data_IF_900262826884
#
_entry.id   IF_900262826884
#
_cell.length_a   1.000
_cell.length_b   1.000
_cell.length_c   1.000
_cell.angle_alpha   90.00
_cell.angle_beta   90.00
_cell.angle_gamma   90.00
#
_symmetry.space_group_name_H-M   'P 1'
#
loop_
_entity.id
_entity.type
_entity.pdbx_description
1 polymer ?
#
# COMPACT_ATOMS: atom_id res chain seq x y z
N UNK A 1 85.50 7.24 9.32
CA UNK A 1 85.41 5.76 9.27
C UNK A 1 84.39 5.22 9.92
N UNK A 2 83.28 4.72 10.52
CA UNK A 2 82.26 4.26 10.97
C UNK A 2 82.32 2.88 11.23
N UNK A 3 82.73 2.13 12.33
CA UNK A 3 82.90 1.19 12.69
C UNK A 3 81.33 -0.06 12.74
N UNK A 4 81.34 -0.87 11.53
CA UNK A 4 80.71 -1.56 11.28
C UNK A 4 80.58 -2.56 12.88
N UNK A 5 79.74 -2.83 14.03
CA UNK A 5 79.41 -3.45 14.88
C UNK A 5 79.11 -4.91 14.36
N UNK A 6 79.75 -5.58 14.56
CA UNK A 6 79.67 -7.31 14.23
C UNK A 6 78.68 -7.62 15.24
N UNK A 7 77.29 -7.92 14.66
CA UNK A 7 76.70 -9.03 15.94
C UNK A 7 77.03 -10.05 16.18
N UNK A 8 77.19 -10.98 17.81
CA UNK A 8 78.06 -11.67 17.79
C UNK A 8 76.87 -13.11 17.93
N UNK A 9 76.37 -13.36 17.04
CA UNK A 9 75.26 -14.76 16.83
C UNK A 9 74.73 -15.31 18.35
N UNK A 10 75.86 -15.07 19.26
CA UNK A 10 75.87 -15.96 20.62
C UNK A 10 75.81 -15.15 22.01
N UNK A 11 75.35 -13.69 21.57
CA UNK A 11 75.25 -12.77 22.85
C UNK A 11 73.41 -13.04 23.14
N UNK A 12 73.22 -13.25 24.72
CA UNK A 12 71.56 -13.51 24.63
C UNK A 12 71.24 -12.29 24.56
N UNK A 13 69.46 -12.09 23.82
CA UNK A 13 69.09 -10.96 23.80
C UNK A 13 68.50 -10.42 24.94
N UNK A 14 68.87 -8.74 25.14
CA UNK A 14 68.61 -8.01 26.29
C UNK A 14 67.41 -8.53 26.85
N UNK A 15 67.35 -8.54 28.30
CA UNK A 15 66.53 -8.82 28.84
C UNK A 15 65.30 -7.37 28.60
N UNK A 16 64.26 -7.59 27.83
CA UNK A 16 63.36 -6.37 28.04
C UNK A 16 62.99 -5.58 29.19
N UNK A 17 62.67 -4.52 29.88
CA UNK A 17 62.31 -4.27 30.80
C UNK A 17 60.89 -4.76 31.44
N UNK A 18 60.03 -5.23 32.51
CA UNK A 18 58.71 -5.88 32.64
C UNK A 18 57.40 -5.54 31.97
N UNK A 19 57.38 -4.00 31.73
CA UNK A 19 56.65 -3.51 31.34
C UNK A 19 56.73 -3.50 29.87
N UNK A 20 57.73 -3.37 28.81
CA UNK A 20 57.71 -3.69 28.06
C UNK A 20 57.39 -5.07 27.25
N UNK A 21 57.84 -6.43 27.69
CA UNK A 21 56.77 -8.18 27.35
C UNK A 21 55.80 -8.13 26.77
N UNK A 22 54.36 -6.81 27.62
CA UNK A 22 53.54 -7.46 26.94
C UNK A 22 52.79 -6.60 25.70
N UNK A 23 54.12 -5.21 25.25
CA UNK A 23 54.14 -4.77 24.18
C UNK A 23 54.49 -5.43 22.75
N UNK A 24 55.80 -5.74 23.43
CA UNK A 24 56.40 -6.94 22.25
C UNK A 24 55.40 -8.30 22.15
N UNK A 25 55.05 -8.87 22.67
CA UNK A 25 53.81 -9.92 22.73
C UNK A 25 52.86 -9.41 21.95
N UNK A 26 52.21 -8.09 21.96
CA UNK A 26 50.95 -7.98 21.37
C UNK A 26 51.52 -7.44 20.15
N UNK A 27 52.74 -6.61 20.04
CA UNK A 27 53.21 -6.44 18.64
C UNK A 27 53.67 -7.93 17.76
N UNK A 28 54.20 -9.13 18.48
CA UNK A 28 54.84 -10.01 17.63
C UNK A 28 53.06 -10.86 17.47
N UNK A 29 51.83 -10.40 18.05
CA UNK A 29 51.07 -11.00 17.83
C UNK A 29 50.11 -10.52 16.69
N UNK A 30 50.23 -9.26 16.28
CA UNK A 30 50.18 -8.29 15.61
C UNK A 30 50.57 -8.77 14.13
N UNK A 31 51.83 -8.89 14.02
CA UNK A 31 52.95 -9.09 13.11
C UNK A 31 52.62 -10.30 12.48
N UNK A 32 52.69 -11.14 13.43
CA UNK A 32 51.85 -12.43 12.79
C UNK A 32 50.62 -12.86 12.46
N UNK A 33 49.58 -12.15 12.77
CA UNK A 33 48.06 -11.79 12.03
C UNK A 33 47.97 -11.02 11.04
N UNK A 34 49.20 -10.15 10.58
CA UNK A 34 48.90 -8.74 9.82
C UNK A 34 48.28 -9.14 8.42
N UNK A 35 48.59 -10.50 7.82
CA UNK A 35 47.98 -11.03 6.30
C UNK A 35 46.60 -11.12 6.83
N UNK A 36 46.25 -12.08 8.02
CA UNK A 36 44.28 -12.06 7.91
C UNK A 36 43.85 -10.83 8.53
N UNK A 37 44.33 -9.69 9.47
CA UNK A 37 43.99 -8.56 9.82
C UNK A 37 43.74 -7.61 8.74
N UNK A 38 44.70 -7.44 7.46
CA UNK A 38 44.85 -6.73 6.20
C UNK A 38 43.41 -7.35 5.55
N UNK A 39 43.82 -8.33 5.12
CA UNK A 39 42.33 -9.28 4.40
C UNK A 39 41.17 -8.51 4.79
N UNK A 40 40.77 -8.89 6.75
CA UNK A 40 39.85 -8.50 7.01
C UNK A 40 39.19 -6.72 6.93
N UNK A 41 39.96 -6.20 6.86
CA UNK A 41 40.59 -4.30 7.03
C UNK A 41 39.63 -4.51 5.35
N UNK A 42 40.23 -4.87 4.58
CA UNK A 42 40.19 -4.55 3.17
C UNK A 42 39.22 -5.30 2.45
N UNK A 43 38.33 -6.21 3.10
CA UNK A 43 36.97 -6.76 3.06
C UNK A 43 36.13 -5.89 3.14
N UNK A 44 35.72 -5.60 4.50
CA UNK A 44 35.42 -4.17 5.13
C UNK A 44 35.14 -3.10 4.67
N UNK A 45 36.36 -2.32 3.99
CA UNK A 45 36.36 -1.65 3.23
C UNK A 45 35.47 -1.84 1.80
N UNK A 46 35.86 -2.86 1.28
CA UNK A 46 35.03 -3.55 0.15
C UNK A 46 33.68 -2.83 -0.01
N UNK A 47 33.18 -3.88 1.30
CA UNK A 47 31.84 -3.61 1.65
C UNK A 47 30.93 -2.37 2.21
N UNK A 48 32.05 -1.59 2.53
CA UNK A 48 31.67 0.12 2.86
C UNK A 48 31.66 0.55 1.40
N UNK A 49 33.00 0.48 0.59
CA UNK A 49 32.31 1.05 -0.79
C UNK A 49 31.40 0.63 -1.75
N UNK A 50 31.08 -0.32 -1.55
CA UNK A 50 29.95 -1.26 -1.94
C UNK A 50 28.48 -0.51 -1.76
N UNK A 51 28.27 -0.43 -0.62
CA UNK A 51 27.13 0.10 0.19
C UNK A 51 27.20 1.67 0.39
N UNK A 52 28.19 2.19 0.17
CA UNK A 52 28.57 3.49 -0.60
C UNK A 52 27.25 3.78 -1.84
N UNK A 53 28.22 2.79 -2.87
CA UNK A 53 27.42 2.99 -4.40
C UNK A 53 26.25 3.04 -4.31
N UNK A 54 25.54 1.93 -3.40
CA UNK A 54 24.42 1.42 -3.52
C UNK A 54 23.40 2.89 -2.54
N UNK A 55 24.06 3.07 -2.09
CA UNK A 55 23.62 4.35 -1.01
C UNK A 55 23.43 5.99 -2.44
N UNK A 56 24.21 6.03 -3.18
CA UNK A 56 24.58 6.77 -4.17
C UNK A 56 23.50 6.54 -5.47
N UNK A 57 23.06 5.59 -5.81
CA UNK A 57 22.41 5.06 -6.55
C UNK A 57 20.93 5.26 -5.98
N UNK A 58 20.73 4.75 -5.35
CA UNK A 58 19.46 5.22 -4.32
C UNK A 58 18.69 6.57 -4.38
N UNK A 59 19.63 7.74 -3.92
CA UNK A 59 19.56 8.77 -3.82
C UNK A 59 20.06 9.39 -5.44
N UNK A 60 20.62 9.02 -6.40
CA UNK A 60 19.97 9.67 -7.43
C UNK A 60 18.74 8.69 -8.56
N UNK A 61 18.14 7.58 -7.96
CA UNK A 61 17.06 6.77 -8.10
C UNK A 61 15.89 7.57 -7.74
N UNK A 62 15.70 7.92 -6.48
CA UNK A 62 14.95 8.58 -5.94
C UNK A 62 14.72 10.03 -6.31
N UNK A 63 15.79 10.87 -6.97
CA UNK A 63 15.57 12.15 -7.13
C UNK A 63 15.17 12.27 -8.61
N UNK A 64 15.59 11.03 -9.21
CA UNK A 64 14.69 11.02 -10.73
C UNK A 64 13.23 10.77 -10.69
N UNK A 65 12.65 9.79 -9.88
CA UNK A 65 11.65 9.64 -9.86
C UNK A 65 10.81 10.93 -9.32
N UNK A 66 11.04 11.66 -8.22
CA UNK A 66 10.54 13.04 -8.06
C UNK A 66 10.35 13.79 -9.21
N UNK A 67 10.91 14.30 -9.62
CA UNK A 67 11.45 14.44 -10.94
C UNK A 67 10.34 14.34 -11.75
N UNK A 68 9.87 13.07 -12.44
CA UNK A 68 9.50 12.65 -13.50
C UNK A 68 7.78 12.13 -12.42
N UNK A 69 7.57 12.40 -11.56
CA UNK A 69 6.59 12.31 -10.67
C UNK A 69 5.87 13.47 -10.93
N UNK A 70 6.68 14.35 -11.00
CA UNK A 70 6.37 15.87 -10.82
C UNK A 70 6.09 16.55 -12.16
N UNK A 71 7.10 15.68 -13.40
CA UNK A 71 6.38 15.96 -15.08
C UNK A 71 5.06 15.94 -15.29
N UNK A 72 5.09 14.53 -14.07
CA UNK A 72 3.86 14.20 -14.99
C UNK A 72 2.88 14.90 -14.38
N UNK A 73 2.74 14.98 -13.23
CA UNK A 73 1.65 15.70 -12.31
C UNK A 73 1.74 17.50 -13.21
N UNK A 74 2.06 18.21 -13.95
CA UNK A 74 2.03 19.17 -14.40
C UNK A 74 1.81 19.14 -16.36
N UNK A 75 2.09 17.84 -16.71
CA UNK A 75 1.38 16.98 -17.80
C UNK A 75 -0.44 17.74 -17.98
N UNK A 76 -0.57 19.11 -19.28
CA UNK A 76 -2.08 19.80 -19.39
C UNK A 76 -2.87 18.58 -20.10
N UNK A 77 -1.55 17.73 -21.04
CA UNK A 77 -2.76 16.68 -21.70
C UNK A 77 -3.53 15.20 -20.18
N UNK A 78 -4.40 15.17 -20.23
CA UNK A 78 -4.78 14.14 -19.69
C UNK A 78 -4.49 12.50 -20.29
N UNK A 79 -4.04 12.23 -21.04
CA UNK A 79 -3.94 11.38 -22.11
C UNK A 79 -2.25 11.06 -21.63
N UNK A 80 -1.37 11.64 -22.11
CA UNK A 80 -0.57 12.60 -21.45
C UNK A 80 0.38 12.26 -20.55
N UNK A 81 -0.31 12.55 -19.71
CA UNK A 81 -0.59 12.93 -17.66
C UNK A 81 -0.69 11.36 -17.57
N UNK A 82 -1.60 10.87 -17.87
CA UNK A 82 -1.59 9.03 -17.42
C UNK A 82 -0.76 8.24 -17.77
N UNK A 83 -0.38 8.31 -19.27
CA UNK A 83 1.10 7.58 -19.33
C UNK A 83 2.14 8.10 -18.65
N UNK A 84 2.58 9.10 -18.29
CA UNK A 84 3.63 9.93 -17.64
C UNK A 84 3.27 9.44 -16.14
N UNK A 85 2.00 9.51 -15.74
CA UNK A 85 2.23 8.85 -14.24
C UNK A 85 2.12 7.31 -14.17
N UNK A 86 1.58 6.24 -15.23
CA UNK A 86 2.14 4.83 -15.34
C UNK A 86 3.78 4.30 -15.58
N UNK A 87 4.72 5.36 -16.38
CA UNK A 87 5.67 5.59 -16.50
C UNK A 87 6.46 5.64 -15.18
N UNK A 88 6.11 6.92 -14.62
CA UNK A 88 6.55 7.20 -13.36
C UNK A 88 6.63 6.25 -12.39
N UNK A 89 5.29 5.14 -12.46
CA UNK A 89 4.94 4.34 -11.34
C UNK A 89 5.46 2.87 -11.62
N UNK A 90 6.41 3.17 -12.44
CA UNK A 90 7.74 2.02 -12.75
C UNK A 90 9.17 2.30 -11.40
N UNK A 91 8.93 3.72 -11.17
CA UNK A 91 10.35 3.90 -9.98
C UNK A 91 10.42 2.91 -8.48
N UNK A 92 11.34 3.18 -8.44
CA UNK A 92 11.37 2.33 -6.88
C UNK A 92 10.68 3.39 -5.94
N UNK A 93 10.42 3.07 -4.77
CA UNK A 93 10.20 4.05 -3.52
C UNK A 93 8.72 4.64 -3.78
N UNK A 94 8.96 5.80 -2.32
CA UNK A 94 7.61 6.27 -2.36
C UNK A 94 6.60 6.94 -3.28
N UNK A 95 7.61 7.93 -4.55
CA UNK A 95 7.20 8.54 -5.61
C UNK A 95 6.81 7.52 -6.66
N UNK A 96 7.17 6.43 -6.57
CA UNK A 96 6.76 5.48 -7.35
C UNK A 96 5.92 4.75 -7.23
N UNK A 97 5.38 4.87 -5.88
CA UNK A 97 3.89 4.34 -5.47
C UNK A 97 2.90 4.95 -5.77
N UNK A 98 3.28 6.30 -5.44
CA UNK A 98 2.17 7.89 -5.46
C UNK A 98 2.23 7.56 -7.34
N UNK A 99 3.03 7.92 -7.52
CA UNK A 99 2.54 7.82 -9.22
C UNK A 99 1.81 6.32 -9.87
N UNK A 100 2.32 5.12 -9.41
CA UNK A 100 1.47 4.21 -9.30
C UNK A 100 0.05 3.98 -8.96
N UNK A 101 -0.35 4.84 -7.95
CA UNK A 101 -1.84 4.95 -7.34
C UNK A 101 -2.36 5.82 -8.12
N UNK A 102 -1.69 7.71 -8.49
CA UNK A 102 -2.66 8.21 -9.33
C UNK A 102 -2.96 7.44 -11.06
N UNK A 103 -1.94 6.72 -11.60
CA UNK A 103 -2.30 5.81 -12.67
C UNK A 103 -3.28 5.04 -12.84
N UNK A 104 -3.54 4.44 -11.71
CA UNK A 104 -4.01 3.22 -11.58
C UNK A 104 -5.81 3.78 -11.20
N UNK A 105 -5.96 5.05 -10.53
CA UNK A 105 -7.24 5.99 -10.75
C UNK A 105 -7.76 6.65 -11.81
N UNK A 106 -6.60 7.29 -12.73
CA UNK A 106 -6.87 7.40 -13.51
C UNK A 106 -7.45 6.85 -14.79
N UNK A 107 -6.57 5.17 -14.63
CA UNK A 107 -7.27 3.93 -15.39
C UNK A 107 -8.35 3.46 -14.99
N UNK A 108 -9.15 3.86 -13.77
CA UNK A 108 -10.27 3.60 -13.33
C UNK A 108 -11.53 4.21 -13.73
N UNK A 109 -11.25 6.00 -14.13
CA UNK A 109 -11.55 6.90 -14.01
C UNK A 109 -12.40 6.39 -15.54
N UNK A 110 -11.35 5.94 -16.95
CA UNK A 110 -11.54 5.50 -18.06
C UNK A 110 -12.20 4.41 -18.05
N UNK A 111 -12.05 3.66 -16.99
CA UNK A 111 -13.17 1.95 -17.44
C UNK A 111 -11.76 1.26 -17.88
N UNK A 112 -10.81 1.44 -17.66
CA UNK A 112 -9.39 1.12 -18.14
C UNK A 112 -8.99 -0.66 -17.04
N UNK A 113 -9.68 -1.38 -17.31
CA UNK A 113 -9.77 -2.00 -15.27
C UNK A 113 -8.87 -2.63 -15.88
N UNK A 114 -7.76 -3.42 -16.58
CA UNK A 114 -6.64 -4.30 -16.46
C UNK A 114 -5.26 -3.43 -16.16
N UNK A 115 -5.36 -1.97 -16.73
CA UNK A 115 -4.21 -1.23 -16.27
C UNK A 115 -4.62 -0.84 -14.79
N UNK A 116 -5.44 -0.26 -14.23
CA UNK A 116 -5.64 -0.21 -12.98
C UNK A 116 -5.41 -1.26 -12.09
N UNK A 117 -6.08 -2.56 -12.57
CA UNK A 117 -5.70 -3.33 -11.65
C UNK A 117 -3.96 -3.73 -11.73
N UNK A 118 -3.50 -3.76 -12.90
CA UNK A 118 -2.17 -4.19 -12.85
C UNK A 118 -1.16 -3.05 -11.77
N UNK A 119 -1.90 -1.52 -11.94
CA UNK A 119 -0.99 -0.89 -10.88
C UNK A 119 -1.34 -0.68 -9.56
N UNK A 120 -2.73 -1.34 -9.11
CA UNK A 120 -2.84 -1.35 -7.84
C UNK A 120 -2.59 -3.06 -7.31
N UNK A 121 -2.25 -3.40 -8.25
CA UNK A 121 -1.42 -4.89 -7.36
C UNK A 121 -0.56 -4.92 -7.16
N UNK A 122 0.36 -4.05 -8.03
CA UNK A 122 2.00 -3.64 -7.67
C UNK A 122 2.11 -3.13 -6.24
N UNK A 123 1.08 -1.86 -6.15
CA UNK A 123 1.36 -1.13 -4.43
C UNK A 123 1.23 -2.56 -3.77
N UNK A 124 0.05 -3.61 -3.94
CA UNK A 124 -0.32 -4.20 -2.53
C UNK A 124 0.52 -5.34 -2.88
N UNK A 125 1.27 -6.11 -3.84
CA UNK A 125 2.30 -6.90 -3.83
C UNK A 125 3.48 -6.55 -3.48
N UNK A 126 4.28 -5.27 -3.96
CA UNK A 126 5.56 -5.21 -3.69
C UNK A 126 5.91 -3.91 -2.91
N UNK A 127 4.40 -3.29 -2.29
CA UNK A 127 4.44 -1.93 -1.36
C UNK A 127 3.55 -1.57 0.03
N UNK A 128 2.93 -3.54 0.22
CA UNK A 128 2.53 -3.43 1.37
C UNK A 128 2.42 -2.72 2.45
N UNK A 129 3.45 -1.84 3.03
CA UNK A 129 3.68 -1.20 3.96
C UNK A 129 3.37 0.25 3.80
N UNK A 130 3.05 0.53 2.45
CA UNK A 130 3.08 1.78 1.54
C UNK A 130 1.84 2.27 2.37
N UNK A 131 1.18 3.71 3.31
CA UNK A 131 0.02 4.08 3.29
C UNK A 131 -1.05 3.85 2.41
N UNK A 132 -0.97 3.55 1.10
CA UNK A 132 -1.87 3.85 -0.53
C UNK A 132 -1.85 1.86 -0.40
N UNK A 133 -1.27 1.30 0.27
CA UNK A 133 -2.00 -0.18 0.23
C UNK A 133 -2.97 -0.44 0.24
N UNK A 134 -4.07 -0.12 1.16
CA UNK A 134 -5.32 -0.56 1.68
C UNK A 134 -6.27 0.44 0.48
N UNK A 135 -5.91 1.42 -0.10
CA UNK A 135 -6.44 1.92 -0.78
C UNK A 135 -6.48 1.49 -1.64
N UNK A 136 -5.11 0.95 -2.51
CA UNK A 136 -5.01 -0.06 -4.13
C UNK A 136 -5.71 -1.14 -3.80
N UNK A 137 -5.96 -1.65 -2.79
CA UNK A 137 -6.52 -3.23 -2.34
C UNK A 137 -7.82 -2.97 -2.75
N UNK A 138 -8.88 -1.90 -2.33
CA UNK A 138 -9.54 -1.19 -2.01
C UNK A 138 -10.27 -1.10 -3.52
N UNK A 139 -9.40 -0.61 -3.92
CA UNK A 139 -9.56 -0.19 -5.88
C UNK A 139 -9.01 -1.24 -6.18
N UNK A 140 -8.50 -2.84 -6.12
CA UNK A 140 -8.86 -3.91 -6.66
C UNK A 140 -10.17 -4.92 -6.52
N UNK A 141 -10.78 -4.11 -5.23
CA UNK A 141 -11.62 -5.02 -5.12
C UNK A 141 -13.33 -4.49 -5.64
N UNK A 142 -13.09 -2.92 -5.64
CA UNK A 142 -13.66 -2.24 -6.38
C UNK A 142 -13.76 -2.33 -8.07
N UNK A 143 -12.40 -3.02 -8.95
CA UNK A 143 -12.79 -3.08 -10.44
C UNK A 143 -13.14 -4.88 -10.04
N UNK A 144 -13.39 -5.75 -9.19
CA UNK A 144 -14.20 -7.11 -9.05
C UNK A 144 -15.64 -6.59 -9.19
N UNK A 145 -15.88 -5.77 -8.05
CA UNK A 145 -17.26 -5.46 -8.39
C UNK A 145 -17.94 -4.66 -9.64
N UNK A 146 -17.02 -4.07 -9.99
CA UNK A 146 -17.02 -3.09 -11.55
C UNK A 146 -17.26 -4.19 -13.00
N UNK A 147 -16.37 -5.10 -12.74
CA UNK A 147 -16.61 -6.68 -13.10
C UNK A 147 -17.98 -7.38 -13.53
N UNK A 148 -18.46 -7.40 -12.20
CA UNK A 148 -19.51 -8.29 -11.31
C UNK A 148 -19.10 -9.67 -11.00
N UNK A 149 -17.73 -9.65 -10.31
CA UNK A 149 -17.44 -10.67 -9.73
C UNK A 149 -17.86 -10.29 -8.31
N UNK A 150 -18.52 -10.52 -7.89
CA UNK A 150 -19.26 -9.81 -6.78
C UNK A 150 -18.89 -10.59 -4.93
N UNK A 151 -18.73 -11.86 -5.30
CA UNK A 151 -17.97 -12.71 -4.55
C UNK A 151 -16.01 -12.43 -4.10
N UNK A 152 -15.70 -11.90 -5.28
CA UNK A 152 -14.59 -11.51 -5.05
C UNK A 152 -14.23 -10.28 -4.79
N UNK A 153 -15.05 -9.44 -5.26
CA UNK A 153 -15.04 -8.00 -4.40
C UNK A 153 -15.41 -8.09 -3.18
N UNK A 154 -16.52 -9.11 -2.20
CA UNK A 154 -16.50 -9.02 -0.93
C UNK A 154 -15.79 -9.23 -0.09
N UNK A 155 -14.89 -10.49 -0.85
CA UNK A 155 -13.35 -10.84 -0.24
C UNK A 155 -12.46 -10.03 -0.17
N UNK A 156 -12.27 -9.34 -1.21
CA UNK A 156 -11.69 -8.06 -1.85
C UNK A 156 -11.63 -7.10 0.01
N UNK A 157 -12.57 -6.46 0.10
CA UNK A 157 -13.12 -5.72 0.83
C UNK A 157 -12.80 -5.99 2.64
N UNK A 158 -13.18 -7.08 2.51
CA UNK A 158 -12.67 -7.75 3.49
C UNK A 158 -11.36 -8.00 4.06
N UNK A 159 -10.26 -8.31 3.12
CA UNK A 159 -9.02 -8.57 3.14
C UNK A 159 -8.46 -7.21 3.31
N UNK A 160 -8.84 -5.53 3.14
CA UNK A 160 -9.17 -4.83 3.53
C UNK A 160 -9.19 -4.28 4.74
N UNK A 161 -10.07 -4.35 5.07
CA UNK A 161 -10.28 -4.59 6.79
C UNK A 161 -9.48 -5.53 7.49
N UNK A 162 -9.20 -6.16 6.89
CA UNK A 162 -8.35 -7.63 7.72
C UNK A 162 -6.73 -7.48 8.16
N UNK A 163 -6.17 -6.93 6.49
CA UNK A 163 -4.79 -6.69 6.65
C UNK A 163 -4.57 -4.72 6.97
N UNK A 164 -5.55 -4.30 7.07
CA UNK A 164 -4.97 -2.77 7.24
C UNK A 164 -6.21 -2.02 8.14
N UNK A 165 -6.18 -2.86 9.56
CA UNK A 165 -7.49 -2.79 9.92
C UNK A 165 -7.54 -1.16 10.98
N UNK A 166 -6.17 -0.27 10.99
CA UNK A 166 -6.46 0.66 11.18
C UNK A 166 -6.75 1.95 10.09
N UNK A 167 -6.51 1.45 9.05
CA UNK A 167 -6.31 2.44 7.85
C UNK A 167 -7.70 3.17 7.44
N UNK A 168 -7.88 4.41 6.84
CA UNK A 168 -9.36 4.80 6.92
C UNK A 168 -9.83 4.22 5.85
N UNK A 169 -9.22 3.14 4.57
CA UNK A 169 -10.25 2.56 3.74
C UNK A 169 -10.91 1.44 4.58
N UNK A 170 -9.39 0.53 5.51
CA UNK A 170 -10.84 -0.15 6.62
C UNK A 170 -11.73 0.17 7.06
N UNK A 171 -12.07 1.65 7.39
CA UNK A 171 -13.72 2.07 8.26
C UNK A 171 -14.00 2.28 7.14
N UNK A 172 -14.19 2.49 5.78
CA UNK A 172 -14.92 2.23 5.03
C UNK A 172 -15.23 1.06 4.36
N UNK A 173 -14.74 -0.04 4.86
CA UNK A 173 -15.18 -1.19 4.18
C UNK A 173 -16.18 -1.73 4.69
N UNK A 174 -17.43 -1.71 6.01
CA UNK A 174 -18.23 -2.11 6.13
C UNK A 174 -19.46 -1.43 5.39
N UNK A 175 -19.51 -0.25 4.61
CA UNK A 175 -20.35 0.14 3.92
C UNK A 175 -20.36 -0.28 2.68
N UNK A 176 -19.00 -0.54 1.59
CA UNK A 176 -18.79 -1.58 0.32
C UNK A 176 -19.16 -2.76 0.48
N UNK A 177 -18.70 -3.53 2.17
CA UNK A 177 -19.19 -5.11 1.96
C UNK A 177 -20.59 -5.04 2.09
N UNK A 178 -21.78 -4.53 2.96
CA UNK A 178 -22.99 -3.87 3.06
C UNK A 178 -23.45 -4.00 1.23
N UNK A 179 -23.13 -3.13 0.77
CA UNK A 179 -23.64 -3.32 -0.91
C UNK A 179 -23.29 -4.13 -1.62
N UNK A 180 -22.27 -4.97 -1.60
CA UNK A 180 -21.97 -6.36 -2.46
C UNK A 180 -23.14 -7.21 -1.76
N UNK A 181 -23.13 -7.76 -0.21
CA UNK A 181 -23.75 -8.12 0.15
C UNK A 181 -25.35 -8.41 -0.24
N UNK A 182 -25.64 -7.25 -0.37
CA UNK A 182 -27.25 -6.30 -1.10
C UNK A 182 -27.20 -7.20 -2.74
N UNK A 183 -26.16 -6.61 -3.24
CA UNK A 183 -26.44 -7.48 -4.82
C UNK A 183 -26.26 -9.13 -4.61
N UNK A 184 -25.59 -9.90 -3.89
CA UNK A 184 -25.35 -10.91 -3.78
C UNK A 184 -26.76 -11.79 -2.91
N UNK A 185 -27.77 -10.64 -2.96
CA UNK A 185 -29.15 -11.26 -1.87
C UNK A 185 -29.11 -11.59 -0.44
N UNK A 186 -27.83 -11.49 0.25
CA UNK A 186 -27.37 -11.30 1.11
C UNK A 186 -27.93 -10.54 2.35
N UNK A 187 -29.35 -10.23 2.40
CA UNK A 187 -29.98 -9.05 2.91
C UNK A 187 -29.71 -8.91 4.34
N UNK A 188 -29.41 -9.94 5.08
CA UNK A 188 -29.11 -9.78 6.50
C UNK A 188 -28.01 -9.53 7.03
N UNK A 189 -27.03 -10.23 6.09
CA UNK A 189 -25.30 -9.52 6.36
C UNK A 189 -24.92 -8.26 6.16
N UNK A 190 -25.92 -7.64 5.06
CA UNK A 190 -26.20 -6.43 4.41
C UNK A 190 -26.41 -5.45 5.40
N UNK A 191 -27.74 -5.85 6.08
CA UNK A 191 -28.12 -5.20 7.46
C UNK A 191 -26.50 -5.11 8.17
N UNK A 192 -26.33 -5.60 8.61
CA UNK A 192 -25.42 -5.91 9.87
C UNK A 192 -24.25 -5.47 9.48
N UNK A 193 -23.45 -5.05 8.19
CA UNK A 193 -23.08 -4.42 7.96
C UNK A 193 -22.77 -2.84 7.77
N UNK A 194 -24.21 -2.62 7.21
CA UNK A 194 -24.56 -1.21 7.20
C UNK A 194 -24.84 -0.51 8.68
N UNK A 195 -25.16 -1.59 9.55
CA UNK A 195 -24.95 -0.98 10.95
C UNK A 195 -23.61 -1.30 11.48
N UNK A 196 -22.86 -1.80 11.01
CA UNK A 196 -21.50 -1.81 11.80
C UNK A 196 -20.67 -0.19 11.22
N UNK A 197 -21.37 0.05 9.81
CA UNK A 197 -20.49 1.60 9.28
C UNK A 197 -20.79 2.76 9.94
N UNK A 198 -22.14 2.27 10.67
CA UNK A 198 -22.36 3.59 11.27
C UNK A 198 -22.04 3.65 12.80
N UNK A 199 -21.57 2.80 13.17
CA UNK A 199 -20.78 2.78 14.54
C UNK A 199 -19.20 3.14 14.42
N UNK A 200 -18.76 2.09 13.49
CA UNK A 200 -17.22 2.14 12.88
C UNK A 200 -17.00 3.55 12.90
N UNK A 201 -17.30 4.54 11.64
CA UNK A 201 -17.23 5.53 11.17
C UNK A 201 -18.16 6.81 11.46
N UNK A 202 -18.90 6.82 12.86
CA UNK A 202 -19.80 8.07 13.24
C UNK A 202 -19.34 9.03 12.40
N UNK A 203 -20.73 9.93 12.23
CA UNK A 203 -20.46 11.00 11.94
C UNK A 203 -19.73 11.47 10.15
N UNK A 204 -19.63 10.43 10.23
CA UNK A 204 -19.11 10.42 8.37
C UNK A 204 -20.06 10.44 7.54
N UNK A 205 -19.73 11.09 6.02
CA UNK A 205 -20.52 10.90 5.26
C UNK A 205 -21.09 9.50 4.76
N UNK A 206 -19.83 8.30 4.85
CA UNK A 206 -20.38 6.96 4.53
C UNK A 206 -21.05 6.36 5.27
N UNK A 207 -21.22 6.56 7.15
CA UNK A 207 -22.70 6.37 7.90
C UNK A 207 -23.53 7.21 7.38
N UNK A 208 -23.66 8.27 7.04
CA UNK A 208 -24.99 8.96 6.45
C UNK A 208 -25.69 7.68 5.45
N UNK A 209 -24.70 7.32 4.36
CA UNK A 209 -25.09 6.63 3.25
C UNK A 209 -25.48 5.23 3.73
N UNK A 210 -24.71 4.63 4.66
CA UNK A 210 -25.32 3.71 5.26
C UNK A 210 -26.40 3.68 5.91
N UNK A 211 -26.98 4.58 6.60
CA UNK A 211 -27.70 4.79 7.65
C UNK A 211 -29.69 5.11 6.19
N UNK A 212 -28.99 5.60 5.05
CA UNK A 212 -29.60 5.81 4.17
C UNK A 212 -30.29 4.54 3.38
N UNK A 213 -28.97 3.54 3.30
CA UNK A 213 -29.52 2.15 3.11
C UNK A 213 -30.35 1.50 3.97
N UNK A 214 -29.93 1.26 4.98
CA UNK A 214 -30.67 0.92 6.26
C UNK A 214 -31.92 0.90 6.05
N UNK A 215 -32.53 2.27 5.91
CA UNK A 215 -33.96 2.68 5.65
C UNK A 215 -34.71 2.69 4.56
N UNK A 216 -33.58 2.20 3.83
CA UNK A 216 -34.22 1.73 2.60
C UNK A 216 -34.77 0.29 2.44
N UNK A 217 -33.53 -0.05 3.13
CA UNK A 217 -34.29 -2.00 3.47
C UNK A 217 -35.28 -2.32 4.54
N UNK A 218 -35.59 -1.49 5.43
CA UNK A 218 -36.68 -1.31 6.48
C UNK A 218 -37.61 -1.24 5.68
N UNK A 219 -37.69 -0.10 4.91
CA UNK A 219 -39.30 -0.34 3.57
C UNK A 219 -38.90 -1.59 2.78
N UNK A 220 -38.28 -2.00 2.73
CA UNK A 220 -38.51 -2.53 1.86
C UNK A 220 -38.17 -4.59 1.90
N UNK A 221 -37.90 -4.51 3.22
CA UNK A 221 -38.28 -6.07 3.70
C UNK A 221 -38.12 -5.78 5.51
N UNK A 222 -39.43 -5.30 5.61
CA UNK A 222 -39.56 -4.86 7.71
C UNK A 222 -38.86 -6.20 7.94
N UNK A 223 -39.08 -7.62 7.49
CA UNK A 223 -38.89 -9.12 8.09
C UNK A 223 -37.31 -8.90 8.96
N UNK A 224 -36.73 -8.15 8.01
CA UNK A 224 -35.13 -8.49 8.38
C UNK A 224 -34.85 -7.49 9.75
N UNK A 225 -35.62 -6.81 9.87
CA UNK A 225 -35.58 -5.95 11.27
C UNK A 225 -36.74 -6.12 12.61
N UNK A 226 -37.37 -7.54 12.28
CA UNK A 226 -38.35 -7.85 13.24
C UNK A 226 -38.04 -8.63 14.53
N UNK A 227 -36.40 -9.09 14.81
CA UNK A 227 -35.70 -9.26 15.42
C UNK A 227 -35.50 -8.56 16.76
N UNK A 228 -35.00 -7.56 15.75
CA UNK A 228 -34.83 -5.90 16.89
C UNK A 228 -35.87 -5.27 17.58
N UNK A 229 -37.00 -5.62 17.74
CA UNK A 229 -38.31 -5.40 18.44
C UNK A 229 -38.86 -6.32 18.93
N UNK A 230 -37.68 -7.78 19.35
CA UNK A 230 -37.72 -8.75 20.48
C UNK A 230 -36.77 -8.70 21.59
N UNK A 231 -35.26 -7.81 20.78
CA UNK A 231 -33.84 -7.68 21.42
C UNK A 231 -34.26 -6.34 22.17
N UNK A 232 -35.19 -6.11 22.41
CA UNK A 232 -35.69 -4.93 23.95
C UNK A 232 -36.70 -5.66 24.70
N UNK A 233 -37.10 -6.68 24.90
CA UNK A 233 -37.90 -7.76 25.97
C UNK A 233 -36.41 -8.07 26.79
N UNK A 234 -35.84 -7.63 27.90
CA UNK A 234 -34.56 -8.26 28.90
C UNK A 234 -34.83 -10.07 29.22
N UNK A 235 -35.73 -10.36 28.89
CA UNK A 235 -35.80 -11.69 29.44
C UNK A 235 -35.02 -12.75 28.56
N UNK A 236 -34.67 -12.42 26.87
CA UNK A 236 -34.06 -13.05 26.32
C UNK A 236 -32.92 -13.38 26.08
N UNK A 237 -31.84 -13.87 27.11
CA UNK A 237 -30.08 -13.45 26.56
C UNK A 237 -29.91 -14.64 26.18
N UNK A 238 -29.21 -15.27 24.89
CA UNK A 238 -29.33 -16.25 24.22
C UNK A 238 -27.78 -16.39 24.89
N UNK A 239 -27.66 -17.84 25.84
CA UNK A 239 -26.29 -18.35 26.87
C UNK A 239 -24.89 -18.26 25.63
N UNK A 240 -24.12 -17.60 26.02
CA UNK A 240 -22.79 -17.36 24.76
C UNK A 240 -21.95 -18.86 24.55
N UNK A 241 -22.25 -19.20 22.97
CA UNK A 241 -21.52 -20.48 22.77
C UNK A 241 -19.79 -20.08 22.86
N UNK A 242 -19.35 -21.32 23.44
CA UNK A 242 -18.17 -20.69 23.55
C UNK A 242 -17.24 -21.02 22.04
N UNK A 243 -16.11 -20.96 21.83
CA UNK A 243 -15.37 -20.60 20.62
C UNK A 243 -14.94 -21.76 20.30
N UNK A 244 -14.93 -22.38 19.07
CA UNK A 244 -14.92 -23.90 18.46
C UNK A 244 -13.28 -23.94 18.12
N UNK A 245 -12.81 -24.55 18.37
CA UNK A 245 -11.18 -25.48 18.66
C UNK A 245 -10.68 -26.04 17.33
N UNK A 246 -10.18 -25.03 16.61
CA UNK A 246 -9.19 -25.35 15.14
C UNK A 246 -8.62 -27.30 15.18
N UNK A 247 -9.12 -27.69 13.81
CA UNK A 247 -9.08 -28.78 13.56
C UNK A 247 -7.81 -28.54 12.15
N UNK A 248 -6.66 -29.72 12.66
CA UNK A 248 -5.75 -29.44 10.85
C UNK A 248 -6.25 -29.70 10.00
N UNK A 249 -5.87 -28.94 8.78
CA UNK A 249 -6.19 -29.32 7.65
C UNK A 249 -5.09 -30.57 7.20
N UNK A 250 -5.87 -31.65 7.03
CA UNK A 250 -4.80 -32.71 5.99
C UNK A 250 -5.61 -32.21 4.54
N UNK A 251 -4.18 -32.54 3.74
CA UNK A 251 -4.12 -32.07 1.95
C UNK A 251 -4.85 -33.29 1.26
N UNK A 252 -5.29 -32.67 0.41
CA UNK A 252 -5.44 -33.96 -1.06
C UNK A 252 -5.40 -33.28 -1.92
N UNK A 253 -4.90 -34.37 -3.14
CA UNK A 253 -4.42 -33.92 -4.42
C UNK A 253 -5.22 -33.31 -5.24
N UNK A 254 -4.71 -32.60 -6.73
CA UNK A 254 -5.39 -31.78 -7.68
C UNK A 254 -6.05 -33.06 -8.73
N UNK A 255 -7.37 -32.88 -8.78
CA UNK A 255 -7.76 -33.43 -9.92
C UNK A 255 -8.03 -32.42 -11.19
N UNK A 256 -7.77 -32.60 -12.66
CA UNK A 256 -8.02 -32.05 -13.48
C UNK A 256 -9.53 -31.65 -14.06
N UNK A 257 -9.53 -30.68 -14.21
CA UNK A 257 -11.25 -29.94 -15.15
C UNK A 257 -10.91 -29.89 -16.64
N UNK A 258 -12.15 -30.40 -16.85
CA UNK A 258 -12.43 -30.61 -18.69
C UNK A 258 -13.07 -28.70 -19.19
N UNK A 259 -12.68 -28.50 -20.24
CA UNK A 259 -12.85 -27.20 -20.55
C UNK A 259 -14.51 -27.29 -21.46
N UNK A 260 -15.38 -26.41 -21.01
CA UNK A 260 -16.38 -26.27 -21.83
C UNK A 260 -16.42 -25.33 -22.46
N UNK A 261 -16.56 -25.20 -23.63
CA UNK A 261 -16.65 -23.70 -25.01
C UNK A 261 -17.81 -23.50 -24.58
N UNK A 262 -18.26 -21.68 -24.87
CA UNK A 262 -18.93 -21.36 -25.60
C UNK A 262 -20.44 -20.74 -24.67
N UNK A 263 -20.25 -19.22 -25.00
CA UNK A 263 -21.38 -18.21 -25.64
C UNK A 263 -21.46 -16.85 -25.01
N UNK A 264 -21.14 -16.00 -25.91
CA UNK A 264 -21.10 -14.42 -25.18
C UNK A 264 -22.47 -14.32 -24.70
N UNK A 265 -22.53 -14.15 -23.29
CA UNK A 265 -23.61 -13.25 -22.62
C UNK A 265 -22.99 -11.53 -23.29
N UNK A 266 -24.40 -10.72 -23.56
CA UNK A 266 -24.37 -9.47 -23.71
C UNK A 266 -24.06 -8.45 -22.42
N UNK A 267 -23.42 -7.81 -22.24
CA UNK A 267 -22.95 -6.72 -21.16
C UNK A 267 -23.96 -6.13 -20.46
N UNK A 268 -23.84 -6.42 -19.11
CA UNK A 268 -25.13 -5.49 -18.94
C UNK A 268 -24.49 -3.88 -18.39
N UNK A 269 -25.68 -2.87 -19.20
CA UNK A 269 -25.67 -1.12 -18.97
C UNK A 269 -24.82 -0.96 -17.37
N UNK A 270 -24.24 -0.07 -17.61
CA UNK A 270 -23.64 0.48 -16.06
C UNK A 270 -24.80 1.25 -15.66
N UNK A 271 -25.14 1.21 -14.17
CA UNK A 271 -25.61 2.35 -13.97
C UNK A 271 -24.85 3.37 -13.62
N UNK A 272 -25.96 4.68 -14.24
CA UNK A 272 -25.27 5.84 -14.05
C UNK A 272 -25.46 6.61 -12.72
N UNK A 273 -24.44 6.63 -12.38
CA UNK A 273 -24.23 7.51 -11.49
C UNK A 273 -22.64 8.47 -11.47
N UNK A 274 -23.46 9.53 -12.60
CA UNK A 274 -22.43 10.56 -12.85
C UNK A 274 -22.60 11.80 -11.42
N UNK A 275 -21.99 11.79 -10.87
CA UNK A 275 -21.75 12.69 -9.26
C UNK A 275 -21.27 13.76 -10.37
N UNK A 276 -22.46 14.95 -10.48
CA UNK A 276 -22.24 16.34 -11.14
C UNK A 276 -21.23 16.99 -10.45
N UNK A 277 -20.01 17.29 -10.77
CA UNK A 277 -19.31 18.40 -9.54
C UNK A 277 -19.64 19.61 -10.48
N UNK A 278 -20.33 20.10 -9.56
CA UNK A 278 -21.03 22.36 -10.04
C UNK A 278 -20.17 22.36 -10.15
N UNK A 279 -19.76 23.13 -11.35
CA UNK A 279 -19.27 23.70 -12.31
C UNK A 279 -18.82 25.48 -11.12
N UNK A 280 -17.77 25.01 -10.92
CA UNK A 280 -17.15 26.53 -9.90
C UNK A 280 -17.38 27.84 -11.31
N UNK A 281 -18.49 28.80 -10.82
CA UNK A 281 -18.59 30.11 -12.24
C UNK A 281 -17.60 30.56 -12.33
N UNK A 282 -16.85 31.27 -13.51
CA UNK A 282 -15.85 32.04 -13.33
C UNK A 282 -15.76 33.62 -12.47
N UNK A 283 -15.36 33.63 -11.96
CA UNK A 283 -15.04 34.70 -11.32
C UNK A 283 -14.64 36.32 -11.88
N UNK A 284 -15.85 37.28 -12.10
CA UNK A 284 -15.85 38.06 -12.89
C UNK A 284 -14.39 38.80 -12.46
N UNK A 285 -13.72 39.48 -13.84
CA UNK A 285 -12.22 39.92 -13.71
C UNK A 285 -13.18 41.26 -13.09
N UNK A 286 -12.97 42.28 -12.25
CA UNK A 286 -13.12 43.49 -11.83
C UNK A 286 -11.85 44.16 -12.86
N UNK A 287 -12.71 45.51 -13.58
CA UNK A 287 -11.88 46.19 -14.21
C UNK A 287 -10.75 47.10 -13.40
N UNK A 288 -10.05 47.01 -13.80
CA UNK A 288 -9.09 48.01 -13.53
C UNK A 288 -9.23 49.81 -13.97
N UNK A 289 -9.40 50.64 -13.42
CA UNK A 289 -9.35 52.02 -13.63
C UNK A 289 -8.20 52.29 -14.35
N UNK A 290 -8.41 53.10 -15.56
CA UNK A 290 -8.07 53.95 -16.73
C UNK A 290 -7.59 54.87 -15.87
N UNK A 291 -5.94 54.84 -16.04
CA UNK A 291 -5.58 56.24 -15.17
C UNK A 291 -4.67 56.85 -16.81
N UNK A 292 -5.54 58.22 -16.73
CA UNK A 292 -5.47 58.98 -18.14
C UNK A 292 -4.49 60.11 -17.15
N UNK A 293 -3.24 60.63 -18.11
CA UNK A 293 -2.72 61.44 -17.83
C UNK A 293 -2.58 62.62 -18.35
N UNK A 294 -2.79 63.62 -17.26
CA UNK A 294 -3.46 64.72 -17.49
C UNK A 294 -1.76 65.88 -18.17
N UNK A 295 -1.94 66.62 -19.22
CA UNK A 295 -0.89 67.52 -19.82
C UNK A 295 -0.74 68.91 -19.08
N UNK A 296 0.31 69.38 -18.67
CA UNK A 296 0.62 70.10 -18.72
C UNK A 296 2.13 70.33 -18.20
#
# INVERSE_FOLDING_TARGET
MAERQTINPNQPAPELPGWAEPIYELGAKLVNNIVPIGIGTLVILACLGIAGLIQVSRVAAEREAVTTFANALFEEDEAERAAALEAAGQAEGAWGVEAAYLAGEAALAKSEWDKARASFEKIVNEHADSPLAPRAAEGLAFIDEANGAFEQALEGYQKVSTNWPDSFAARCQPYNIGRVQETLGQMRYAVDSYKNQSVVFKDSKIAADAETALERLRISHPDLFTDEAAATDPAAAPEAAAPAEAAPAEAAPAESAPVVDGAAAPAPEAPAAAVEIPATEPAQESAAPENTPAQQ
#
